data_IF_587373723086
#
_entry.id   IF_587373723086
#
_cell.length_a   1.000
_cell.length_b   1.000
_cell.length_c   1.000
_cell.angle_alpha   90.00
_cell.angle_beta   90.00
_cell.angle_gamma   90.00
#
_symmetry.space_group_name_H-M   'P 1'
#
loop_
_entity.id
_entity.type
_entity.pdbx_description
1 polymer ?
#
# COMPACT_ATOMS: atom_id res chain seq x y z
N UNK A 1 -2.91 15.57 20.65
CA UNK A 1 -1.40 15.68 20.28
C UNK A 1 -1.30 17.15 19.49
N UNK A 2 -0.04 17.60 19.10
CA UNK A 2 0.13 19.27 19.25
C UNK A 2 0.83 18.72 17.46
N UNK A 3 -0.32 19.37 16.93
CA UNK A 3 0.69 19.40 15.12
C UNK A 3 1.65 20.13 15.09
N UNK A 4 1.44 21.19 15.66
CA UNK A 4 2.12 22.62 15.21
C UNK A 4 3.56 21.95 15.70
N UNK A 5 4.10 21.05 16.72
CA UNK A 5 4.86 20.27 17.29
C UNK A 5 5.37 19.30 16.71
N UNK A 6 4.96 18.96 16.25
CA UNK A 6 5.73 17.50 15.43
C UNK A 6 6.02 18.47 14.15
N UNK A 7 5.53 19.74 13.54
CA UNK A 7 5.98 20.27 12.09
C UNK A 7 6.90 21.01 12.45
N UNK A 8 7.40 22.00 13.41
CA UNK A 8 8.28 22.19 14.28
C UNK A 8 9.45 21.33 14.17
N UNK A 9 9.38 20.09 14.88
CA UNK A 9 10.28 18.80 14.90
C UNK A 9 11.06 18.75 13.57
N UNK A 10 9.83 18.55 12.75
CA UNK A 10 10.26 18.03 11.36
C UNK A 10 11.03 18.87 10.60
N UNK A 11 10.75 20.24 10.72
CA UNK A 11 11.30 21.64 10.09
C UNK A 11 13.03 21.48 10.58
N UNK A 12 13.23 20.97 11.87
CA UNK A 12 14.30 21.22 12.59
C UNK A 12 15.11 20.19 11.73
N UNK A 13 14.70 18.77 11.23
CA UNK A 13 15.23 18.17 11.27
C UNK A 13 15.70 18.06 9.92
N UNK A 14 14.69 18.69 9.10
CA UNK A 14 15.47 19.42 7.16
C UNK A 14 16.68 20.31 7.68
N UNK A 15 17.00 21.09 9.02
CA UNK A 15 17.80 21.82 8.54
C UNK A 15 19.11 21.31 9.54
N UNK A 16 18.83 20.04 9.66
CA UNK A 16 19.94 19.80 10.20
C UNK A 16 20.82 18.70 9.53
N UNK A 17 22.21 19.10 8.85
CA UNK A 17 23.06 18.30 8.42
C UNK A 17 23.42 16.96 8.56
N UNK A 18 23.08 16.09 9.77
CA UNK A 18 22.93 14.88 10.12
C UNK A 18 22.09 14.24 9.87
N UNK A 19 20.81 14.88 9.27
CA UNK A 19 19.66 13.79 8.89
C UNK A 19 19.53 13.43 7.35
N UNK A 20 20.54 14.21 6.43
CA UNK A 20 20.77 14.21 5.46
C UNK A 20 19.60 14.24 4.80
N UNK A 21 18.42 15.15 5.00
CA UNK A 21 17.17 15.35 4.43
C UNK A 21 16.05 14.46 4.63
N UNK A 22 16.37 13.42 5.44
CA UNK A 22 15.36 12.29 5.70
C UNK A 22 14.69 12.65 6.63
N UNK A 23 13.13 12.59 6.71
CA UNK A 23 12.42 13.18 7.77
C UNK A 23 12.15 11.18 8.49
N UNK A 24 11.48 11.04 9.71
CA UNK A 24 11.34 9.85 10.68
C UNK A 24 10.45 10.91 11.57
N UNK A 25 9.60 9.93 11.92
CA UNK A 25 8.14 10.38 12.93
C UNK A 25 8.78 9.18 13.49
N UNK A 26 8.16 9.63 14.80
CA UNK A 26 8.26 8.54 16.03
C UNK A 26 7.45 7.82 16.28
N UNK A 27 7.03 6.77 16.60
CA UNK A 27 6.13 5.40 16.68
C UNK A 27 4.99 5.60 17.35
N UNK A 28 5.24 6.12 18.56
CA UNK A 28 4.24 7.20 19.47
C UNK A 28 3.21 8.28 18.62
N UNK A 29 4.55 8.79 17.56
CA UNK A 29 3.64 10.37 17.32
C UNK A 29 2.68 9.68 16.33
N UNK A 30 3.38 8.90 15.06
CA UNK A 30 2.68 8.17 14.45
C UNK A 30 1.38 8.12 14.16
N UNK A 31 1.34 6.96 15.41
CA UNK A 31 0.03 5.71 15.62
C UNK A 31 -0.94 6.86 16.03
N UNK A 32 -1.11 8.07 16.37
CA UNK A 32 -1.80 9.07 16.69
C UNK A 32 -1.90 10.00 15.60
N UNK A 33 -1.23 9.87 14.31
CA UNK A 33 -1.78 11.06 13.25
C UNK A 33 -3.00 9.95 12.32
N UNK A 34 -3.72 11.44 11.90
CA UNK A 34 -5.14 11.03 11.22
C UNK A 34 -4.51 11.40 9.54
N UNK A 35 -5.43 11.02 8.52
CA UNK A 35 -5.30 11.36 7.12
C UNK A 35 -4.93 12.42 6.90
N UNK A 36 -6.29 13.58 8.03
CA UNK A 36 -6.45 15.03 7.33
C UNK A 36 -5.20 15.53 8.25
N UNK A 37 -4.54 14.91 9.73
CA UNK A 37 -2.92 15.35 10.03
C UNK A 37 -1.80 14.95 8.97
N UNK A 38 -1.86 14.29 8.22
CA UNK A 38 -0.87 13.64 7.32
C UNK A 38 -0.81 14.93 6.18
N UNK A 39 -2.00 15.45 5.98
CA UNK A 39 -2.56 15.99 4.88
C UNK A 39 -1.59 17.59 4.92
N UNK A 40 -2.01 18.10 6.51
CA UNK A 40 -1.93 19.45 6.74
C UNK A 40 -0.64 19.35 7.12
N UNK A 41 0.53 18.34 7.73
CA UNK A 41 1.66 18.39 7.61
C UNK A 41 2.38 18.48 6.03
N UNK A 42 2.02 17.80 5.12
CA UNK A 42 2.52 18.07 4.04
C UNK A 42 2.16 19.65 3.47
N UNK A 43 1.28 20.25 3.49
CA UNK A 43 0.90 21.87 3.31
C UNK A 43 1.85 22.67 4.16
N UNK A 44 2.53 22.37 5.33
CA UNK A 44 3.30 23.51 5.52
C UNK A 44 4.43 22.84 5.30
N UNK A 45 5.50 21.54 5.49
CA UNK A 45 6.51 21.09 5.39
C UNK A 45 6.73 21.00 3.32
N UNK A 46 6.14 20.73 2.58
CA UNK A 46 6.22 20.55 1.48
C UNK A 46 6.24 19.01 0.35
N UNK A 47 6.11 18.58 -0.62
CA UNK A 47 6.54 17.31 -0.90
C UNK A 47 7.30 16.70 -1.29
N UNK A 48 8.44 18.02 -1.90
CA UNK A 48 9.83 17.74 -2.47
C UNK A 48 11.11 16.85 -0.95
N UNK A 49 10.40 16.49 -0.11
CA UNK A 49 11.06 15.96 1.23
C UNK A 49 10.95 14.17 1.06
N UNK A 50 12.03 13.52 1.26
CA UNK A 50 11.67 12.46 1.96
C UNK A 50 11.31 12.53 3.29
N UNK A 51 10.77 10.94 3.16
CA UNK A 51 10.48 10.49 4.64
C UNK A 51 11.36 8.85 4.73
N UNK A 52 11.17 8.10 5.76
CA UNK A 52 11.45 7.06 6.34
C UNK A 52 9.95 6.63 6.40
N UNK A 53 9.53 5.32 5.79
CA UNK A 53 8.41 4.93 6.16
C UNK A 53 8.60 4.31 7.41
N UNK A 54 7.15 4.43 8.34
CA UNK A 54 6.85 4.16 9.44
C UNK A 54 6.99 2.75 10.05
N UNK A 55 7.26 2.54 11.22
CA UNK A 55 7.50 0.77 11.43
C UNK A 55 6.66 -0.38 11.08
N UNK A 56 5.31 0.20 10.84
CA UNK A 56 4.48 -0.78 10.63
C UNK A 56 4.93 -1.36 8.89
N UNK A 57 5.12 -0.41 8.01
CA UNK A 57 5.42 -0.16 6.78
C UNK A 57 6.85 -0.76 6.70
N UNK A 58 8.10 -0.59 7.62
CA UNK A 58 8.95 -1.47 7.64
C UNK A 58 9.09 -2.80 7.75
N UNK A 59 8.22 -3.31 9.02
CA UNK A 59 8.02 -4.92 8.90
C UNK A 59 7.50 -5.42 7.74
N UNK A 60 6.33 -4.68 7.20
CA UNK A 60 5.95 -5.52 5.80
C UNK A 60 7.01 -5.33 4.75
N UNK A 61 7.89 -4.88 4.41
CA UNK A 61 9.22 -4.73 3.41
C UNK A 61 9.91 -5.78 4.41
N UNK A 62 10.71 -5.50 5.30
CA UNK A 62 11.29 -6.96 5.90
C UNK A 62 10.80 -8.30 6.02
N UNK A 63 9.13 -8.31 5.83
CA UNK A 63 8.57 -10.40 5.82
C UNK A 63 8.53 -10.22 3.82
N UNK A 64 8.61 -8.89 3.20
CA UNK A 64 8.41 -9.40 1.58
C UNK A 64 10.10 -9.46 1.48
N UNK A 65 11.35 -8.71 2.76
CA UNK A 65 12.77 -9.08 1.57
C UNK A 65 12.71 -10.85 1.63
N UNK A 66 12.17 -11.21 3.52
CA UNK A 66 12.31 -12.75 3.60
C UNK A 66 11.29 -13.75 2.97
N UNK A 67 10.12 -13.25 2.43
CA UNK A 67 9.51 -14.49 1.79
C UNK A 67 8.95 -13.82 0.18
N UNK A 68 9.60 -13.15 -0.30
CA UNK A 68 9.43 -12.39 -1.90
C UNK A 68 10.93 -11.82 -2.52
N UNK A 69 11.84 -12.18 -1.97
CA UNK A 69 13.39 -11.48 -2.27
C UNK A 69 13.11 -10.73 -3.45
N UNK A 70 12.76 -11.81 -4.72
CA UNK A 70 12.78 -10.50 -5.79
C UNK A 70 11.91 -9.17 -6.12
N UNK A 71 10.58 -9.56 -5.27
CA UNK A 71 10.28 -8.13 -5.03
C UNK A 71 10.68 -7.04 -4.54
N UNK A 72 11.30 -7.48 -3.43
CA UNK A 72 11.88 -6.44 -2.48
C UNK A 72 13.29 -6.01 -3.27
N UNK A 73 14.00 -6.57 -3.45
CA UNK A 73 14.96 -6.01 -4.43
C UNK A 73 14.73 -5.63 -6.19
N UNK A 74 13.55 -5.34 -6.53
CA UNK A 74 13.13 -5.04 -7.33
C UNK A 74 12.62 -3.23 -7.33
N UNK A 75 12.59 -3.40 -5.82
CA UNK A 75 12.03 -2.13 -5.30
C UNK A 75 13.34 -1.71 -4.14
N UNK A 76 13.45 -2.23 -3.81
CA UNK A 76 14.77 -1.80 -2.84
C UNK A 76 16.39 -2.18 -3.06
N UNK A 77 16.20 -3.01 -4.02
CA UNK A 77 17.73 -3.98 -4.39
C UNK A 77 19.17 -3.12 -4.77
N UNK A 78 18.88 -1.03 -5.19
CA UNK A 78 19.80 -1.15 -5.96
C UNK A 78 20.12 0.23 -4.82
N UNK A 79 19.09 0.34 -3.91
CA UNK A 79 19.02 1.64 -3.40
C UNK A 79 20.22 1.53 -2.18
N UNK A 80 21.30 2.51 -1.54
CA UNK A 80 22.39 2.56 -0.50
C UNK A 80 21.63 2.37 0.47
N UNK A 81 22.12 1.95 1.66
CA UNK A 81 21.85 1.29 2.73
C UNK A 81 21.13 1.80 3.60
N UNK A 82 21.36 3.27 3.41
CA UNK A 82 20.86 4.61 4.23
C UNK A 82 19.68 4.85 3.75
N UNK A 83 18.75 4.89 2.48
CA UNK A 83 18.08 5.18 1.72
C UNK A 83 16.83 4.34 1.47
N UNK A 84 17.01 2.97 2.12
CA UNK A 84 16.25 1.89 2.37
C UNK A 84 14.84 2.56 3.11
N UNK A 85 13.78 2.15 2.35
CA UNK A 85 12.61 2.07 2.85
C UNK A 85 11.71 3.79 3.22
N UNK A 86 12.68 4.60 2.34
CA UNK A 86 12.81 6.41 2.22
C UNK A 86 11.59 6.11 1.06
N UNK A 87 10.57 7.26 1.37
CA UNK A 87 9.91 7.53 0.17
C UNK A 87 9.65 9.02 0.17
N UNK A 88 9.15 9.51 -1.04
CA UNK A 88 8.63 10.93 -0.90
C UNK A 88 7.27 11.48 0.47
N UNK A 89 7.76 12.13 0.71
CA UNK A 89 6.82 12.66 1.84
C UNK A 89 4.93 12.62 1.65
N UNK A 90 4.90 12.95 0.21
CA UNK A 90 3.72 12.86 -0.57
C UNK A 90 2.58 12.34 -0.13
N UNK A 91 3.40 10.48 0.14
CA UNK A 91 3.01 9.39 0.69
C UNK A 91 2.81 9.43 1.92
N UNK A 92 2.44 9.97 2.98
CA UNK A 92 2.28 10.49 4.18
C UNK A 92 0.43 9.94 4.73
N UNK A 93 0.35 10.22 3.48
CA UNK A 93 -0.99 10.11 3.92
C UNK A 93 -2.05 8.30 3.76
N UNK A 94 -1.07 7.91 2.50
CA UNK A 94 -1.37 6.36 2.20
C UNK A 94 -1.03 5.25 3.69
N UNK A 95 0.04 6.09 4.55
CA UNK A 95 0.67 4.95 5.80
C UNK A 95 -0.61 5.43 6.82
N UNK A 96 -1.27 5.98 7.05
CA UNK A 96 -2.35 6.50 7.88
C UNK A 96 -3.54 4.87 7.71
N UNK A 97 -3.97 4.06 6.71
CA UNK A 97 -4.57 3.17 6.58
C UNK A 97 -4.00 2.28 7.42
N UNK A 98 -4.92 1.08 8.42
CA UNK A 98 -4.09 0.14 9.51
C UNK A 98 -3.82 -1.02 8.43
N UNK A 99 -4.75 -0.97 7.04
CA UNK A 99 -4.70 -2.87 6.12
C UNK A 99 -3.37 -2.24 5.43
N UNK A 100 -3.41 -1.07 4.95
CA UNK A 100 -2.94 -0.79 3.43
C UNK A 100 -2.05 0.20 3.62
N UNK A 101 -0.54 0.47 3.41
CA UNK A 101 0.29 1.26 3.17
C UNK A 101 0.89 2.16 1.66
N UNK A 102 2.22 1.91 1.52
CA UNK A 102 2.86 2.13 0.65
C UNK A 102 2.21 0.95 -0.64
N UNK A 103 1.93 1.46 -1.36
CA UNK A 103 1.40 0.45 -2.96
C UNK A 103 2.51 -0.44 -3.26
N UNK A 104 2.98 -1.17 -4.02
CA UNK A 104 3.65 -2.19 -4.70
C UNK A 104 2.65 -2.01 -6.34
N UNK A 105 3.10 -0.68 -6.99
CA UNK A 105 2.53 -1.16 -8.50
C UNK A 105 3.18 -0.59 -9.59
N UNK A 106 4.39 -0.33 -9.56
CA UNK A 106 5.86 -0.03 -10.48
C UNK A 106 6.79 -0.62 -10.31
N UNK A 107 7.00 -2.24 -10.24
CA UNK A 107 7.69 -3.26 -10.27
C UNK A 107 8.36 -3.39 -11.97
N UNK A 108 9.82 -3.03 -11.87
CA UNK A 108 10.30 -2.95 -13.26
C UNK A 108 10.93 -4.21 -14.29
N UNK A 109 10.55 -5.57 -13.47
CA UNK A 109 11.49 -6.56 -13.76
C UNK A 109 10.44 -7.73 -13.56
N UNK A 110 9.27 -7.55 -12.24
CA UNK A 110 8.24 -8.69 -12.39
C UNK A 110 7.17 -7.92 -12.56
N UNK A 111 5.83 -8.87 -12.54
CA UNK A 111 4.48 -8.64 -12.87
C UNK A 111 4.25 -7.93 -11.45
N UNK A 112 3.73 -6.30 -11.66
CA UNK A 112 2.68 -5.95 -10.83
C UNK A 112 1.14 -6.99 -10.58
N UNK A 113 0.75 -6.63 -9.08
CA UNK A 113 -0.16 -7.59 -8.76
C UNK A 113 -1.09 -6.19 -8.07
N UNK A 114 -0.98 -5.19 -8.36
CA UNK A 114 -1.57 -3.83 -7.85
C UNK A 114 -3.03 -3.63 -8.52
N UNK A 115 -4.26 -3.60 -7.41
CA UNK A 115 -5.88 -3.73 -7.97
C UNK A 115 -6.38 -2.63 -7.29
N UNK A 116 -7.28 -2.18 -7.90
CA UNK A 116 -8.39 -0.86 -7.95
C UNK A 116 -9.66 -1.24 -8.23
N UNK A 117 -10.30 -0.89 -7.73
CA UNK A 117 -12.29 -1.40 -7.51
C UNK A 117 -12.38 -1.23 -9.37
N UNK A 118 -11.77 -0.07 -10.20
CA UNK A 118 -12.24 -0.49 -11.79
C UNK A 118 -11.34 -1.94 -12.23
N UNK A 119 -10.38 -2.46 -11.48
CA UNK A 119 -9.97 -3.66 -12.23
C UNK A 119 -11.05 -4.68 -11.98
N UNK A 120 -11.89 -4.38 -11.27
CA UNK A 120 -13.50 -5.37 -10.97
C UNK A 120 -14.40 -5.20 -12.43
N UNK A 121 -14.47 -6.37 -12.97
CA UNK A 121 -15.14 -6.23 -14.53
C UNK A 121 -16.05 -7.43 -14.93
N UNK A 122 -16.96 -7.39 -15.72
CA UNK A 122 -17.59 -8.52 -16.21
C UNK A 122 -18.92 -7.58 -15.83
N UNK A 123 -19.54 -8.39 -16.22
CA UNK A 123 -21.59 -7.95 -16.05
C UNK A 123 -21.75 -8.90 -14.63
N UNK A 124 -21.33 -9.70 -14.06
CA UNK A 124 -22.03 -10.83 -13.11
C UNK A 124 -21.50 -9.85 -11.78
N UNK A 125 -19.99 -9.26 -11.78
CA UNK A 125 -19.17 -8.88 -10.37
C UNK A 125 -20.26 -7.99 -9.67
N UNK A 126 -21.34 -7.35 -10.32
CA UNK A 126 -22.23 -6.51 -9.06
C UNK A 126 -22.63 -7.63 -8.08
N UNK A 127 -23.47 -8.49 -8.55
CA UNK A 127 -23.97 -9.36 -7.85
C UNK A 127 -23.13 -10.32 -7.32
N UNK A 128 -21.80 -10.81 -7.93
CA UNK A 128 -21.01 -11.32 -6.70
C UNK A 128 -20.57 -10.39 -5.74
N UNK A 129 -20.48 -9.69 -5.63
CA UNK A 129 -20.05 -8.62 -4.75
C UNK A 129 -20.98 -8.62 -3.78
N UNK A 130 -22.32 -8.16 -3.83
CA UNK A 130 -23.57 -8.22 -2.95
C UNK A 130 -23.40 -9.51 -2.36
N UNK A 131 -23.65 -10.89 -2.91
CA UNK A 131 -23.57 -11.48 -2.60
C UNK A 131 -22.20 -12.36 -1.29
N UNK A 132 -21.36 -11.65 -1.86
CA UNK A 132 -20.04 -11.69 -0.59
C UNK A 132 -19.86 -10.49 0.12
N UNK A 133 -20.45 -9.80 -0.06
CA UNK A 133 -20.52 -8.82 1.37
C UNK A 133 -22.16 -9.40 2.16
N UNK A 134 -22.91 -9.50 1.60
CA UNK A 134 -24.05 -10.17 2.68
C UNK A 134 -23.27 -11.86 3.33
N UNK A 135 -22.24 -12.40 2.98
CA UNK A 135 -21.82 -13.25 3.50
C UNK A 135 -20.83 -13.30 4.85
N UNK A 136 -20.08 -11.87 4.19
CA UNK A 136 -19.09 -11.45 5.14
C UNK A 136 -19.73 -10.94 6.65
N UNK A 137 -21.35 -9.96 6.08
CA UNK A 137 -22.25 -9.44 7.07
C UNK A 137 -22.32 -10.78 8.12
N UNK A 138 -22.74 -11.62 7.63
CA UNK A 138 -23.25 -12.59 8.59
C UNK A 138 -22.02 -13.46 8.81
N UNK A 139 -21.22 -13.44 8.97
CA UNK A 139 -19.77 -13.90 9.36
C UNK A 139 -19.42 -15.56 8.44
N UNK A 140 -20.38 -15.53 7.92
CA UNK A 140 -20.14 -16.99 7.07
C UNK A 140 -18.48 -16.84 6.34
N UNK A 141 -17.90 -18.12 6.06
CA UNK A 141 -17.15 -18.45 5.49
C UNK A 141 -17.13 -17.91 4.13
N UNK A 142 -15.95 -17.29 4.19
CA UNK A 142 -15.59 -16.53 2.03
C UNK A 142 -13.90 -17.10 2.19
N UNK A 143 -14.35 -17.26 0.51
CA UNK A 143 -12.86 -17.98 -0.14
C UNK A 143 -12.04 -16.72 -0.44
N UNK A 144 -10.70 -17.34 -0.19
CA UNK A 144 -9.56 -16.04 -0.86
C UNK A 144 -10.23 -15.50 -1.85
N UNK A 145 -10.62 -15.44 -3.45
CA UNK A 145 -11.16 -15.05 -4.51
C UNK A 145 -12.06 -14.03 -3.55
N UNK A 146 -13.38 -14.69 -3.34
CA UNK A 146 -14.33 -13.80 -2.35
C UNK A 146 -14.13 -12.48 -1.58
N UNK A 147 -13.13 -12.83 -0.73
CA UNK A 147 -12.03 -11.81 0.17
C UNK A 147 -11.62 -10.80 -0.81
N UNK A 148 -10.90 -11.38 -1.70
CA UNK A 148 -9.83 -10.42 -2.53
C UNK A 148 -10.89 -9.50 -3.57
N UNK A 149 -11.84 -10.03 -3.48
CA UNK A 149 -12.80 -9.31 -4.61
C UNK A 149 -13.78 -8.09 -3.71
N UNK A 150 -13.63 -8.57 -2.38
CA UNK A 150 -14.28 -7.48 -1.13
C UNK A 150 -13.41 -6.68 -0.87
N UNK A 151 -12.17 -7.00 -0.68
CA UNK A 151 -10.30 -5.93 -0.92
C UNK A 151 -10.82 -5.19 -1.84
N UNK A 152 -10.85 -5.26 -2.79
CA UNK A 152 -10.10 -4.26 -3.97
C UNK A 152 -11.12 -3.82 -4.22
N UNK A 153 -12.79 -3.82 -4.17
CA UNK A 153 -14.15 -2.99 -4.17
C UNK A 153 -13.58 -2.23 -3.19
N UNK A 154 -13.29 -2.14 -2.01
CA UNK A 154 -13.05 -1.35 -1.01
C UNK A 154 -12.38 0.33 -1.46
N UNK A 155 -11.06 -0.03 -1.74
CA UNK A 155 -10.09 0.75 -1.81
C UNK A 155 -8.60 0.20 -2.45
N UNK A 156 -7.92 0.45 -3.46
CA UNK A 156 -6.67 -0.29 -4.04
C UNK A 156 -6.07 -1.14 -2.87
N UNK A 157 -5.17 -2.14 -3.30
CA UNK A 157 -4.40 -3.00 -2.67
C UNK A 157 -3.75 -4.06 -3.41
N UNK A 158 -2.27 -3.89 -3.41
CA UNK A 158 -1.58 -5.09 -3.65
C UNK A 158 -1.89 -6.83 -3.44
N UNK A 159 -1.44 -7.75 -4.06
CA UNK A 159 -1.25 -8.52 -3.41
C UNK A 159 -0.67 -9.60 -2.29
N UNK A 160 0.43 -8.91 -2.20
CA UNK A 160 1.65 -8.74 -1.08
C UNK A 160 1.07 -7.94 0.11
N UNK A 161 0.49 -7.51 -0.08
CA UNK A 161 -0.61 -7.01 1.17
C UNK A 161 -1.40 -7.40 1.41
N UNK A 162 -2.68 -7.99 0.67
CA UNK A 162 -3.21 -8.73 0.75
C UNK A 162 -2.97 -9.95 1.68
N UNK A 163 -1.71 -10.59 1.10
CA UNK A 163 -0.93 -11.86 1.42
C UNK A 163 -1.13 -12.02 2.78
N UNK A 164 -0.24 -10.49 3.41
CA UNK A 164 0.66 -10.29 4.79
C UNK A 164 -0.23 -10.02 5.79
N UNK A 165 -1.60 -8.60 5.41
CA UNK A 165 -2.41 -8.73 6.11
C UNK A 165 -3.20 -10.02 6.69
N UNK A 166 -3.86 -10.52 5.79
CA UNK A 166 -4.84 -11.51 5.91
C UNK A 166 -4.07 -12.97 6.13
N UNK A 167 -3.16 -13.02 6.26
CA UNK A 167 -2.18 -14.09 6.71
C UNK A 167 -2.61 -15.84 5.61
N UNK A 168 -2.55 -15.12 4.56
CA UNK A 168 -3.19 -16.11 3.16
C UNK A 168 -1.39 -16.61 2.40
N UNK A 169 -1.27 -17.56 2.39
CA UNK A 169 -0.30 -18.22 1.67
C UNK A 169 -0.34 -17.03 0.27
N UNK A 170 1.29 -16.58 0.04
CA UNK A 170 0.96 -15.93 -1.67
C UNK A 170 0.56 -16.95 -2.73
N UNK A 171 0.71 -18.21 -3.04
CA UNK A 171 0.47 -18.83 -4.00
C UNK A 171 -1.44 -19.05 -3.98
N UNK A 172 -1.86 -19.01 -3.21
CA UNK A 172 -3.71 -19.45 -3.17
C UNK A 172 -3.91 -18.01 -2.98
N UNK A 173 -3.29 -16.63 -3.03
CA UNK A 173 -3.61 -15.13 -3.89
C UNK A 173 -3.82 -15.41 -4.89
N UNK A 174 -2.45 -15.86 -5.48
CA UNK A 174 -2.24 -16.10 -6.71
C UNK A 174 -2.87 -16.96 -7.68
N UNK A 175 -3.61 -17.81 -7.18
CA UNK A 175 -4.17 -18.63 -7.65
C UNK A 175 -6.15 -18.31 -7.63
N UNK A 176 -6.35 -17.51 -6.57
CA UNK A 176 -7.27 -16.01 -6.80
C UNK A 176 -7.81 -15.63 -7.64
N UNK A 177 -6.20 -14.99 -7.94
CA UNK A 177 -6.24 -13.80 -8.98
C UNK A 177 -6.37 -14.36 -10.30
N UNK A 178 -6.15 -15.29 -10.54
CA UNK A 178 -6.34 -16.53 -11.97
C UNK A 178 -7.70 -17.32 -11.95
N UNK A 179 -8.39 -17.63 -10.91
CA UNK A 179 -9.66 -18.11 -11.10
C UNK A 179 -10.35 -17.02 -11.36
N UNK A 180 -10.40 -15.58 -10.79
CA UNK A 180 -11.05 -14.55 -11.33
C UNK A 180 -10.75 -13.86 -12.70
N UNK A 181 -9.68 -13.87 -13.00
CA UNK A 181 -9.56 -13.59 -14.16
C UNK A 181 -10.04 -14.65 -15.38
N UNK A 182 -9.43 -15.75 -14.97
CA UNK A 182 -10.36 -16.80 -16.28
C UNK A 182 -12.61 -16.61 -16.31
N UNK A 183 -12.68 -16.38 -14.89
CA UNK A 183 -13.85 -16.00 -14.54
C UNK A 183 -14.75 -14.66 -15.49
N UNK A 184 -13.38 -13.71 -15.73
CA UNK A 184 -13.47 -12.40 -16.39
C UNK A 184 -14.03 -11.60 -15.68
N UNK A 185 -13.83 -12.22 -14.06
CA UNK A 185 -14.21 -10.81 -13.33
C UNK A 185 -13.18 -10.00 -12.56
N UNK A 186 -12.10 -9.97 -13.19
CA UNK A 186 -10.84 -9.41 -12.31
C UNK A 186 -10.02 -8.91 -14.07
N UNK A 187 -9.68 -7.40 -14.30
CA UNK A 187 -8.55 -7.53 -15.00
C UNK A 187 -7.40 -6.97 -14.55
N UNK A 188 -6.28 -7.81 -14.55
CA UNK A 188 -5.13 -8.01 -14.36
C UNK A 188 -3.92 -6.92 -15.22
N UNK A 189 -3.30 -6.23 -14.70
CA UNK A 189 -2.72 -5.37 -15.67
C UNK A 189 -1.05 -5.85 -14.62
N UNK A 190 -0.37 -6.51 -15.83
CA UNK A 190 0.98 -6.63 -14.92
C UNK A 190 2.62 -5.83 -15.03
N UNK A 191 2.03 -4.62 -15.99
CA UNK A 191 3.22 -3.73 -16.09
C UNK A 191 2.71 -2.68 -15.97
N UNK A 192 3.59 -1.88 -14.82
CA UNK A 192 3.36 -0.97 -14.44
C UNK A 192 3.15 0.27 -15.31
N UNK A 193 3.60 0.30 -16.86
CA UNK A 193 2.93 1.57 -17.84
C UNK A 193 1.33 0.99 -18.22
N UNK A 194 0.94 -0.20 -17.99
CA UNK A 194 -0.52 -0.05 -18.09
C UNK A 194 -1.26 -0.23 -17.02
N UNK A 195 -0.72 0.32 -15.89
CA UNK A 195 -1.54 0.46 -14.47
C UNK A 195 -1.38 2.08 -13.82
N UNK A 196 -0.16 2.91 -14.95
CA UNK A 196 -0.29 4.44 -14.59
C UNK A 196 -1.71 4.80 -14.84
N UNK A 197 -2.60 4.38 -15.86
CA UNK A 197 -3.95 4.93 -16.50
C UNK A 197 -5.14 5.04 -14.71
N UNK A 198 -4.39 3.64 -14.24
CA UNK A 198 -5.26 3.44 -12.87
C UNK A 198 -4.71 4.14 -11.78
N UNK A 199 -3.38 4.25 -11.21
CA UNK A 199 -3.12 5.01 -10.11
C UNK A 199 -3.38 6.37 -10.13
N UNK A 200 -4.02 6.56 -9.35
CA UNK A 200 -4.25 7.88 -8.83
C UNK A 200 -4.34 7.89 -6.71
N UNK A 201 -3.27 8.70 -6.46
CA UNK A 201 -3.16 8.55 -4.94
C UNK A 201 -3.76 10.10 -5.05
N UNK A 202 -4.98 10.16 -5.16
CA UNK A 202 -5.83 11.63 -4.37
C UNK A 202 -6.54 11.14 -2.56
N UNK A 203 -5.51 11.68 -1.98
CA UNK A 203 -5.79 11.77 -0.89
C UNK A 203 -6.33 13.06 -0.38
#
# INVERSE_FOLDING_TARGET
MNINAIITTLNAQMSNPGSRGILTFEEDIFSTLTVDDAKYIISQVGTAHLMRLPKKEQMFFEWLKEHHPLVWNDLWGNDEEEYLYTVGLEFLPLMMDPVRGFPICDLLTLENYFFVPDHLVGEEISFYLEAVKERYLKQETVTVAQLLVLEISMAPIDAWRFSYHHRIEFERVVKAIQDLKEEGMLLHLGKAEDLADFVSFEY
#
